data_IF_468110505951
#
_entry.id   IF_468110505951
#
_cell.length_a   1.000
_cell.length_b   1.000
_cell.length_c   1.000
_cell.angle_alpha   90.00
_cell.angle_beta   90.00
_cell.angle_gamma   90.00
#
_symmetry.space_group_name_H-M   'P 1'
#
loop_
_entity.id
_entity.type
_entity.pdbx_description
1 polymer ?
#
# COMPACT_ATOMS: atom_id res chain seq x y z
N UNK A 1 4.84 -26.47 -31.03
CA UNK A 1 5.07 -25.37 -30.59
C UNK A 1 3.64 -24.59 -30.18
N UNK A 2 2.18 -25.78 -30.95
CA UNK A 2 0.86 -25.44 -30.14
C UNK A 2 0.98 -25.85 -29.18
N UNK A 3 1.48 -26.98 -28.15
CA UNK A 3 0.85 -28.24 -27.01
C UNK A 3 1.40 -27.14 -25.91
N UNK A 4 2.52 -26.20 -25.93
CA UNK A 4 3.21 -25.77 -24.69
C UNK A 4 2.38 -24.24 -24.33
N UNK A 5 1.79 -23.49 -24.67
CA UNK A 5 0.59 -22.58 -24.62
C UNK A 5 -0.01 -23.04 -24.14
N UNK A 6 -1.30 -23.96 -24.52
CA UNK A 6 -2.33 -24.70 -24.01
C UNK A 6 -2.21 -25.03 -22.88
N UNK A 7 -0.73 -25.75 -22.33
CA UNK A 7 -0.58 -26.28 -21.06
C UNK A 7 -0.04 -25.48 -20.04
N UNK A 8 0.58 -23.51 -20.38
CA UNK A 8 0.40 -22.74 -19.89
C UNK A 8 -0.93 -22.02 -19.36
N UNK A 9 -1.71 -21.66 -20.15
CA UNK A 9 -2.92 -21.29 -20.21
C UNK A 9 -3.69 -22.38 -19.34
N UNK A 10 -3.99 -23.39 -19.36
CA UNK A 10 -4.42 -24.52 -18.55
C UNK A 10 -4.07 -24.22 -17.04
N UNK A 11 -2.47 -24.69 -16.97
CA UNK A 11 -2.15 -23.77 -15.39
C UNK A 11 -1.97 -22.85 -14.94
N UNK A 12 -2.28 -21.33 -15.58
CA UNK A 12 -2.33 -20.43 -15.32
C UNK A 12 -4.55 -20.75 -14.91
N UNK A 13 -5.27 -20.71 -15.90
CA UNK A 13 -6.35 -21.18 -15.12
C UNK A 13 -7.01 -21.98 -13.76
N UNK A 14 -6.32 -23.16 -13.98
CA UNK A 14 -5.67 -23.97 -12.41
C UNK A 14 -5.39 -22.89 -11.84
N UNK A 15 -4.51 -21.93 -11.82
CA UNK A 15 -3.90 -21.30 -10.66
C UNK A 15 -5.17 -20.36 -10.24
N UNK A 16 -5.70 -19.85 -11.16
CA UNK A 16 -6.50 -18.80 -10.39
C UNK A 16 -8.15 -19.40 -9.90
N UNK A 17 -8.31 -20.51 -10.55
CA UNK A 17 -9.40 -21.68 -9.95
C UNK A 17 -9.19 -21.44 -8.29
N UNK A 18 -7.74 -22.56 -8.25
CA UNK A 18 -7.21 -22.44 -7.18
C UNK A 18 -7.29 -21.31 -5.89
N UNK A 19 -6.80 -20.58 -6.56
CA UNK A 19 -6.31 -19.04 -5.71
C UNK A 19 -7.85 -18.62 -5.14
N UNK A 20 -8.90 -18.59 -6.15
CA UNK A 20 -10.21 -18.21 -5.52
C UNK A 20 -11.00 -19.00 -4.83
N UNK A 21 -10.76 -20.55 -4.80
CA UNK A 21 -11.02 -21.37 -3.79
C UNK A 21 -10.63 -20.67 -2.53
N UNK A 22 -8.93 -20.89 -2.31
CA UNK A 22 -7.83 -20.39 -0.56
C UNK A 22 -8.21 -18.86 -0.77
N UNK A 23 -8.92 -18.10 -1.43
CA UNK A 23 -9.15 -16.55 -1.22
C UNK A 23 -10.86 -17.19 -0.27
N UNK A 24 -11.46 -18.14 -0.93
CA UNK A 24 -13.13 -17.77 -0.38
C UNK A 24 -12.49 -18.76 1.21
N UNK A 25 -11.43 -19.68 1.07
CA UNK A 25 -11.62 -20.00 2.39
C UNK A 25 -10.73 -19.33 3.65
N UNK A 26 -9.96 -18.30 2.91
CA UNK A 26 -8.98 -17.05 3.60
C UNK A 26 -10.19 -16.49 4.17
N UNK A 27 -11.31 -16.05 3.48
CA UNK A 27 -12.65 -15.15 3.88
C UNK A 27 -13.68 -16.15 5.09
N UNK A 28 -13.21 -17.34 4.92
CA UNK A 28 -14.51 -18.01 5.91
C UNK A 28 -14.06 -18.33 6.96
N UNK A 29 -12.53 -18.65 6.82
CA UNK A 29 -11.81 -18.87 8.54
C UNK A 29 -11.07 -17.89 8.53
N UNK A 30 -10.88 -16.95 8.51
CA UNK A 30 -10.30 -15.74 8.94
C UNK A 30 -8.67 -15.81 8.69
N UNK A 31 -8.47 -16.51 8.02
CA UNK A 31 -6.35 -17.00 7.96
C UNK A 31 -6.09 -15.99 7.03
N UNK A 32 -5.23 -15.25 7.84
CA UNK A 32 -4.29 -14.38 7.14
C UNK A 32 -3.31 -15.53 6.25
N UNK A 33 -2.38 -16.38 6.72
CA UNK A 33 -1.56 -16.70 6.29
C UNK A 33 -2.20 -17.69 4.93
N UNK A 34 -3.63 -17.78 4.23
CA UNK A 34 -3.89 -18.39 3.04
C UNK A 34 -3.91 -17.16 2.15
N UNK A 35 -4.28 -15.83 2.65
CA UNK A 35 -3.91 -14.94 1.85
C UNK A 35 -3.02 -14.68 1.28
N UNK A 36 -2.02 -14.98 1.71
CA UNK A 36 -0.34 -15.03 1.28
C UNK A 36 -0.40 -15.82 0.18
N UNK A 37 -1.04 -16.84 -0.05
CA UNK A 37 -0.78 -18.04 -0.40
C UNK A 37 -1.46 -17.47 -2.12
N UNK A 38 -2.80 -16.89 -2.18
CA UNK A 38 -3.57 -16.46 -2.97
C UNK A 38 -2.77 -15.56 -3.74
N UNK A 39 -1.70 -14.66 -3.12
CA UNK A 39 -0.97 -13.67 -4.01
C UNK A 39 0.39 -14.54 -4.90
N UNK A 40 0.79 -15.61 -4.15
CA UNK A 40 1.60 -16.33 -4.68
C UNK A 40 1.19 -17.29 -5.96
N UNK A 41 -0.17 -17.43 -5.97
CA UNK A 41 -1.16 -18.51 -7.38
C UNK A 41 -1.24 -17.24 -7.78
N UNK A 42 -1.68 -15.86 -7.66
CA UNK A 42 -1.89 -14.74 -8.87
C UNK A 42 -0.68 -14.53 -9.46
N UNK A 43 0.78 -14.94 -9.16
CA UNK A 43 1.77 -14.47 -9.38
C UNK A 43 2.09 -15.80 -10.52
N UNK A 44 1.90 -17.15 -9.79
CA UNK A 44 1.89 -18.26 -10.95
C UNK A 44 1.01 -17.95 -12.26
N UNK A 45 -0.20 -17.48 -11.94
CA UNK A 45 -1.07 -17.38 -13.06
C UNK A 45 -0.68 -16.78 -13.74
N UNK A 46 0.05 -15.35 -13.52
CA UNK A 46 0.81 -14.17 -14.69
C UNK A 46 1.62 -15.00 -15.27
N UNK A 47 2.58 -15.85 -14.29
CA UNK A 47 3.76 -16.69 -14.97
C UNK A 47 3.42 -17.52 -16.51
N UNK A 48 1.99 -18.19 -16.33
CA UNK A 48 1.38 -19.09 -16.96
C UNK A 48 0.95 -18.37 -18.15
N UNK A 49 0.44 -16.91 -18.00
CA UNK A 49 -0.25 -15.97 -19.31
C UNK A 49 0.87 -15.40 -19.85
N UNK A 50 1.64 -15.61 -19.84
CA UNK A 50 3.14 -14.73 -19.89
C UNK A 50 3.07 -15.21 -21.48
N UNK A 51 3.37 -16.59 -22.10
CA UNK A 51 3.38 -17.25 -23.38
C UNK A 51 1.80 -16.90 -24.45
N UNK A 52 0.83 -16.25 -23.62
CA UNK A 52 -0.33 -16.37 -24.66
C UNK A 52 -0.29 -14.77 -24.51
N UNK A 53 0.02 -14.48 -23.93
CA UNK A 53 0.14 -12.65 -24.34
C UNK A 53 1.08 -12.23 -25.26
N UNK A 54 2.57 -13.19 -25.14
CA UNK A 54 3.63 -12.80 -25.84
C UNK A 54 2.60 -13.34 -27.55
N UNK A 55 1.64 -14.29 -27.32
CA UNK A 55 1.27 -14.68 -28.50
C UNK A 55 0.10 -13.97 -29.14
N UNK A 56 -0.67 -13.11 -28.50
CA UNK A 56 -1.77 -12.05 -28.96
C UNK A 56 -0.82 -10.62 -29.83
N UNK A 57 0.43 -10.46 -28.67
CA UNK A 57 1.01 -9.49 -29.16
C UNK A 57 1.35 -9.25 -30.16
N UNK A 58 2.33 -10.44 -30.39
CA UNK A 58 3.35 -11.00 -31.68
C UNK A 58 2.37 -11.07 -32.68
N UNK A 59 1.00 -11.43 -32.55
CA UNK A 59 -0.03 -11.33 -34.00
C UNK A 59 -0.57 -10.35 -34.29
N UNK A 60 -0.84 -8.98 -32.91
CA UNK A 60 -1.18 -8.10 -33.24
C UNK A 60 -0.48 -6.90 -34.15
N UNK A 61 1.42 -6.99 -33.57
CA UNK A 61 2.42 -6.44 -34.08
C UNK A 61 2.60 -6.94 -35.14
N UNK A 62 2.69 -7.93 -35.66
CA UNK A 62 2.68 -8.72 -37.53
C UNK A 62 1.82 -7.97 -38.18
N UNK A 63 0.42 -8.00 -37.79
CA UNK A 63 -0.96 -7.04 -38.78
C UNK A 63 -0.11 -5.76 -38.77
N UNK A 64 0.16 -5.08 -37.83
CA UNK A 64 0.91 -3.37 -38.09
C UNK A 64 2.17 -3.19 -38.54
N UNK A 65 3.03 -3.64 -38.03
CA UNK A 65 4.31 -3.69 -38.39
C UNK A 65 4.75 -3.44 -39.78
N UNK A 66 4.26 -3.83 -40.97
CA UNK A 66 4.40 -3.49 -42.07
C UNK A 66 4.34 -1.74 -42.33
N UNK A 67 3.47 -1.07 -41.82
CA UNK A 67 2.76 0.18 -41.79
C UNK A 67 4.30 1.07 -41.07
N UNK A 68 5.01 0.49 -40.30
CA UNK A 68 6.25 1.12 -39.41
C UNK A 68 7.67 0.91 -40.14
N UNK A 69 7.36 -0.37 -41.50
CA UNK A 69 8.33 -0.06 -42.20
C UNK A 69 9.43 -1.44 -41.97
N UNK A 70 10.34 -2.00 -42.29
CA UNK A 70 10.85 -3.67 -42.70
C UNK A 70 11.79 -3.78 -41.44
N UNK A 71 12.33 -2.63 -40.73
CA UNK A 71 12.88 -2.74 -39.71
C UNK A 71 11.93 -3.57 -38.04
N UNK A 72 10.96 -2.54 -38.28
CA UNK A 72 9.49 -3.10 -37.49
C UNK A 72 9.35 -4.61 -37.84
N UNK A 73 9.10 -5.01 -38.49
CA UNK A 73 8.49 -5.93 -39.29
C UNK A 73 9.47 -7.08 -38.70
N UNK A 74 10.81 -6.53 -39.02
CA UNK A 74 11.15 -7.44 -38.43
C UNK A 74 11.52 -8.25 -37.43
N UNK A 75 11.69 -7.32 -36.30
CA UNK A 75 11.44 -7.44 -34.73
C UNK A 75 9.80 -7.67 -33.97
N UNK A 76 9.05 -7.72 -34.48
CA UNK A 76 8.00 -8.01 -34.58
C UNK A 76 7.57 -9.92 -35.32
N UNK A 77 8.69 -10.07 -36.18
CA UNK A 77 8.59 -11.35 -36.50
C UNK A 77 9.74 -12.08 -35.66
N UNK A 78 10.58 -11.67 -35.03
CA UNK A 78 11.69 -12.08 -34.11
C UNK A 78 10.93 -12.43 -33.16
N UNK A 79 9.93 -11.52 -32.69
CA UNK A 79 9.24 -11.62 -31.22
C UNK A 79 8.21 -12.79 -31.42
N UNK A 80 7.61 -12.90 -32.78
CA UNK A 80 6.22 -13.44 -32.64
C UNK A 80 7.12 -15.47 -32.67
N UNK A 81 8.20 -15.71 -33.40
CA UNK A 81 9.07 -16.67 -33.83
C UNK A 81 9.43 -16.86 -32.12
N UNK A 82 10.21 -16.30 -31.55
CA UNK A 82 10.59 -16.50 -29.62
C UNK A 82 9.96 -16.59 -28.63
N UNK A 83 8.80 -16.61 -29.13
CA UNK A 83 7.60 -16.06 -27.60
C UNK A 83 7.87 -17.25 -26.31
N UNK A 84 8.32 -18.51 -26.91
CA UNK A 84 8.46 -19.45 -25.39
C UNK A 84 10.07 -18.95 -24.48
N UNK A 85 10.48 -18.44 -25.48
CA UNK A 85 11.59 -17.79 -24.78
C UNK A 85 11.67 -16.03 -23.75
N UNK A 86 10.95 -15.41 -25.36
CA UNK A 86 10.30 -13.92 -24.46
C UNK A 86 9.47 -14.36 -23.23
N UNK A 87 8.31 -15.23 -23.18
CA UNK A 87 7.58 -15.55 -22.18
C UNK A 87 8.20 -15.24 -20.76
N UNK A 88 9.55 -16.30 -20.75
CA UNK A 88 10.13 -16.06 -19.06
C UNK A 88 11.00 -14.69 -18.81
N UNK A 89 11.33 -13.81 -19.71
CA UNK A 89 11.68 -12.30 -19.36
C UNK A 89 10.30 -11.38 -18.94
N UNK A 90 9.38 -11.69 -20.20
CA UNK A 90 7.90 -11.53 -20.02
C UNK A 90 7.58 -11.14 -18.59
N UNK A 91 7.96 -12.69 -18.36
CA UNK A 91 7.15 -13.00 -17.01
C UNK A 91 7.74 -12.15 -15.57
N UNK A 92 9.52 -12.55 -15.97
CA UNK A 92 10.21 -11.88 -14.82
C UNK A 92 9.48 -10.44 -14.97
N UNK A 93 9.97 -9.44 -15.92
CA UNK A 93 10.12 -8.01 -16.41
C UNK A 93 8.45 -7.49 -15.61
N UNK A 94 7.46 -8.28 -16.29
CA UNK A 94 6.07 -8.26 -15.50
C UNK A 94 5.76 -8.60 -13.95
N UNK A 95 6.22 -9.28 -13.40
CA UNK A 95 6.24 -9.49 -11.80
C UNK A 95 7.35 -8.11 -11.17
N UNK A 96 8.12 -7.79 -11.70
CA UNK A 96 9.04 -6.46 -10.92
C UNK A 96 7.99 -5.41 -11.51
N UNK A 97 7.41 -5.18 -12.38
CA UNK A 97 6.58 -3.61 -12.70
C UNK A 97 5.08 -4.21 -11.92
N UNK A 98 4.44 -5.40 -11.37
CA UNK A 98 3.41 -5.78 -10.82
C UNK A 98 3.94 -5.11 -9.30
N UNK A 99 4.78 -5.96 -9.07
CA UNK A 99 5.55 -5.47 -7.51
C UNK A 99 5.25 -3.71 -7.78
N UNK A 100 5.57 -2.93 -8.38
CA UNK A 100 5.67 -1.48 -8.52
C UNK A 100 4.60 -1.10 -8.16
N UNK A 101 3.67 -1.60 -9.50
CA UNK A 101 2.16 -1.10 -9.45
C UNK A 101 1.52 -1.42 -7.90
N UNK A 102 1.31 -2.90 -7.61
CA UNK A 102 0.84 -2.74 -6.19
C UNK A 102 1.54 -2.43 -4.61
N UNK A 103 2.58 -1.93 -5.06
CA UNK A 103 3.17 -1.52 -3.57
C UNK A 103 2.38 0.03 -3.50
N UNK A 104 2.78 0.96 -5.12
CA UNK A 104 2.42 2.14 -4.81
C UNK A 104 0.90 2.57 -4.93
N UNK A 105 0.34 1.62 -5.23
CA UNK A 105 -1.31 1.25 -4.96
C UNK A 105 -1.06 1.25 -3.76
N UNK A 106 -1.19 -0.06 -3.00
CA UNK A 106 -0.92 0.15 -1.59
C UNK A 106 -0.87 1.59 -0.66
N UNK A 107 0.18 1.69 -1.12
CA UNK A 107 0.78 2.96 -0.45
C UNK A 107 -0.45 4.10 -0.93
N UNK A 108 -0.60 4.59 -1.74
CA UNK A 108 -1.75 5.06 -2.07
C UNK A 108 -3.17 5.02 -1.54
N UNK A 109 -3.42 4.05 -1.47
CA UNK A 109 -4.86 3.65 -1.04
C UNK A 109 -4.70 3.67 0.83
N UNK A 110 -3.22 3.29 1.25
CA UNK A 110 -3.70 3.44 2.73
C UNK A 110 -3.20 5.11 3.15
N UNK A 111 -2.60 5.98 2.29
CA UNK A 111 -2.24 7.54 2.60
C UNK A 111 -4.06 7.92 2.28
N UNK A 112 -4.81 7.78 1.20
CA UNK A 112 -5.79 8.51 0.58
C UNK A 112 -7.24 7.81 2.12
N UNK A 113 -6.40 6.89 2.74
CA UNK A 113 -7.65 6.33 3.71
C UNK A 113 -7.04 7.00 5.03
N UNK A 114 -5.75 6.98 5.09
CA UNK A 114 -5.34 7.81 6.89
C UNK A 114 -5.67 9.18 6.37
N UNK A 115 -5.55 10.26 5.43
CA UNK A 115 -5.62 11.61 4.86
C UNK A 115 -7.64 11.20 5.32
N UNK A 116 -8.14 10.78 4.27
CA UNK A 116 -9.67 10.76 5.06
C UNK A 116 -9.97 10.68 6.12
N UNK A 117 -9.42 9.84 7.33
CA UNK A 117 -9.46 9.66 8.49
C UNK A 117 -8.73 10.73 9.39
N UNK A 118 -7.54 11.00 9.46
CA UNK A 118 -6.88 11.75 9.93
C UNK A 118 -7.90 13.47 9.93
N UNK A 119 -8.56 13.97 8.91
CA UNK A 119 -9.44 14.87 7.86
C UNK A 119 -10.74 14.73 9.46
N UNK A 120 -11.06 13.99 9.75
CA UNK A 120 -12.28 13.15 10.38
C UNK A 120 -12.42 13.33 12.18
N UNK A 121 -11.26 12.59 12.00
CA UNK A 121 -10.91 12.15 13.24
C UNK A 121 -10.07 13.22 14.00
N UNK A 122 -9.07 14.06 13.21
CA UNK A 122 -8.22 15.16 13.90
C UNK A 122 -8.23 16.85 13.29
N UNK A 123 -9.59 17.16 13.94
CA UNK A 123 -10.21 18.78 13.79
C UNK A 123 -9.93 19.88 14.81
N UNK A 124 -8.81 19.32 16.14
CA UNK A 124 -8.07 20.49 16.60
C UNK A 124 -7.39 21.39 15.81
N UNK A 125 -7.32 22.22 15.83
CA UNK A 125 -6.28 23.70 15.31
C UNK A 125 -4.57 23.27 15.98
N UNK A 126 -4.21 22.49 17.33
CA UNK A 126 -3.47 22.49 18.02
C UNK A 126 -3.70 21.35 18.99
N UNK A 127 -2.27 21.22 18.41
CA UNK A 127 -2.43 19.08 19.14
C UNK A 127 -1.50 19.32 20.19
N UNK A 128 -1.26 19.51 21.64
CA UNK A 128 -0.08 19.38 22.66
C UNK A 128 -0.58 18.70 23.95
N UNK A 129 1.45 18.00 23.47
CA UNK A 129 1.50 16.89 23.94
C UNK A 129 3.33 16.86 24.38
N UNK A 130 3.53 15.80 25.72
CA UNK A 130 4.71 16.14 26.63
C UNK A 130 5.86 15.47 25.19
N UNK A 131 6.89 16.51 25.42
CA UNK A 131 8.29 16.04 24.64
C UNK A 131 8.95 17.14 24.10
N UNK A 132 10.26 16.52 23.61
CA UNK A 132 10.54 17.94 22.73
C UNK A 132 10.47 17.50 21.20
N UNK A 133 10.21 15.85 21.25
CA UNK A 133 10.42 16.06 19.56
C UNK A 133 8.59 14.86 19.24
N UNK A 134 8.12 14.88 18.03
CA UNK A 134 7.00 14.23 18.03
C UNK A 134 6.73 12.53 17.63
N UNK A 135 8.31 12.02 18.00
CA UNK A 135 8.48 10.52 18.26
C UNK A 135 7.70 10.10 19.87
N UNK A 136 8.25 11.20 20.63
CA UNK A 136 8.08 10.67 22.04
C UNK A 136 6.50 10.95 22.53
N UNK A 137 5.49 11.19 21.19
CA UNK A 137 4.16 11.80 22.15
C UNK A 137 3.10 10.83 23.07
N UNK A 138 3.29 9.84 23.43
CA UNK A 138 2.94 9.15 24.38
C UNK A 138 3.52 8.57 25.48
N UNK A 139 5.47 8.84 25.53
CA UNK A 139 6.31 8.56 26.48
C UNK A 139 5.81 8.98 27.72
N UNK A 140 5.29 9.78 28.18
CA UNK A 140 5.30 10.61 28.84
C UNK A 140 3.74 11.70 29.04
N UNK A 141 2.82 11.12 30.40
CA UNK A 141 1.89 11.96 29.91
C UNK A 141 1.63 13.36 30.66
N UNK A 142 0.83 14.32 30.37
CA UNK A 142 0.76 15.48 30.83
C UNK A 142 -0.06 15.55 32.29
N UNK A 143 -0.25 16.19 32.81
CA UNK A 143 -1.07 16.48 34.43
C UNK A 143 -2.44 17.14 33.53
N UNK A 144 -3.72 16.44 34.51
CA UNK A 144 -4.66 17.02 33.97
C UNK A 144 -5.16 18.54 34.65
N UNK A 145 -4.65 18.99 34.97
CA UNK A 145 -4.62 20.68 35.37
C UNK A 145 -3.76 21.48 34.45
N UNK A 146 -3.37 20.98 33.08
CA UNK A 146 -2.86 21.43 32.24
C UNK A 146 -4.21 21.65 31.41
N UNK A 147 -5.36 21.44 31.31
CA UNK A 147 -6.11 21.39 31.08
C UNK A 147 -6.80 22.56 31.28
N UNK A 148 -7.22 23.50 32.69
CA UNK A 148 -7.95 24.55 32.78
C UNK A 148 -6.65 25.50 32.18
N UNK A 149 -5.54 25.75 32.12
CA UNK A 149 -4.30 26.23 32.03
C UNK A 149 -4.60 26.87 30.51
N UNK A 150 -4.89 25.91 29.63
CA UNK A 150 -5.25 25.90 28.30
C UNK A 150 -6.39 26.82 27.95
N UNK A 151 -7.21 26.54 28.66
CA UNK A 151 -8.80 26.89 28.57
C UNK A 151 -9.03 28.35 29.31
N UNK A 152 -7.95 29.18 30.50
CA UNK A 152 -7.86 29.84 29.98
C UNK A 152 -7.40 31.31 29.08
N UNK A 153 -6.75 30.89 28.13
CA UNK A 153 -5.91 31.82 27.06
C UNK A 153 -7.37 32.17 26.22
N UNK A 154 -7.46 33.36 26.37
CA UNK A 154 -8.56 34.02 25.38
C UNK A 154 -8.91 33.74 23.94
N UNK A 155 -7.87 32.74 23.47
CA UNK A 155 -8.26 32.63 21.53
C UNK A 155 -8.44 30.78 22.28
N UNK A 156 -8.75 30.07 22.82
CA UNK A 156 -9.25 29.02 23.09
C UNK A 156 -10.14 28.96 23.35
N UNK A 157 -11.57 28.11 22.65
CA UNK A 157 -12.86 27.97 22.60
C UNK A 157 -12.85 26.77 23.38
N UNK A 158 -12.24 25.65 23.31
CA UNK A 158 -12.67 24.09 23.72
C UNK A 158 -11.14 22.86 23.83
N UNK A 159 -11.18 22.76 24.43
CA UNK A 159 -9.66 21.74 25.00
C UNK A 159 -10.19 20.37 25.34
N UNK A 160 -9.94 19.73 24.33
CA UNK A 160 -10.28 18.11 24.15
C UNK A 160 -9.25 17.07 25.29
N UNK A 161 -9.05 16.55 26.28
CA UNK A 161 -8.43 15.61 27.07
C UNK A 161 -8.22 14.14 25.52
N UNK A 162 -7.36 13.64 25.45
CA UNK A 162 -6.98 12.38 24.60
C UNK A 162 -6.63 11.61 25.68
N UNK A 163 -6.30 9.98 25.89
CA UNK A 163 -5.83 9.51 27.24
C UNK A 163 -6.07 7.90 26.07
N UNK A 164 -4.54 7.43 26.09
CA UNK A 164 -4.50 5.78 25.08
C UNK A 164 -3.68 4.90 26.10
N UNK A 165 -4.36 4.12 26.88
CA UNK A 165 -3.45 3.26 27.69
C UNK A 165 -3.30 1.50 26.83
N UNK A 166 -2.51 0.87 27.26
CA UNK A 166 -2.01 -0.32 26.66
C UNK A 166 -2.71 -1.18 27.68
N UNK A 167 -3.71 -2.20 27.66
CA UNK A 167 -4.25 -3.10 28.33
C UNK A 167 -3.87 -4.50 28.29
N UNK A 168 -4.26 -5.71 28.58
CA UNK A 168 -4.65 -6.97 27.97
C UNK A 168 -5.56 -7.94 28.41
N UNK A 169 -6.26 -8.28 27.90
CA UNK A 169 -7.71 -9.17 27.37
C UNK A 169 -6.97 -10.19 27.13
N UNK A 170 -7.12 -11.43 28.17
CA UNK A 170 -7.04 -13.22 27.61
C UNK A 170 -5.53 -12.92 27.45
N UNK A 171 -4.48 -11.99 28.24
CA UNK A 171 -3.00 -12.23 27.60
C UNK A 171 -2.77 -11.69 25.64
N UNK A 172 -3.97 -11.15 25.67
CA UNK A 172 -4.04 -10.38 23.89
C UNK A 172 -3.79 -8.90 24.52
N UNK A 173 -2.71 -7.96 23.79
CA UNK A 173 -2.58 -6.17 24.29
C UNK A 173 -3.97 -5.80 23.38
N UNK A 174 -4.25 -4.91 23.84
CA UNK A 174 -5.24 -3.97 23.32
C UNK A 174 -4.98 -2.49 23.75
N UNK A 175 -5.68 -1.75 23.36
CA UNK A 175 -5.31 0.09 23.84
C UNK A 175 -6.99 0.70 24.37
N UNK A 176 -7.20 0.69 25.62
CA UNK A 176 -7.80 1.78 26.52
C UNK A 176 -7.89 2.98 26.50
N UNK A 177 -8.60 3.28 24.96
CA UNK A 177 -8.71 4.88 25.06
C UNK A 177 -9.79 5.77 25.58
N UNK A 178 -9.86 7.25 25.88
CA UNK A 178 -10.22 7.85 26.53
C UNK A 178 -10.33 9.39 26.02
N UNK A 179 -11.31 9.72 26.13
CA UNK A 179 -11.66 11.28 25.03
C UNK A 179 -12.93 11.92 26.11
N UNK A 180 -12.85 12.97 25.65
CA UNK A 180 -13.97 14.06 26.26
C UNK A 180 -15.18 13.49 25.14
N UNK A 181 -16.71 13.23 25.33
CA UNK A 181 -17.53 13.23 24.07
C UNK A 181 -18.55 14.29 23.48
N UNK A 182 -18.27 14.89 24.36
CA UNK A 182 -18.87 16.37 24.15
C UNK A 182 -17.77 17.09 22.94
N UNK A 183 -16.87 16.92 23.26
CA UNK A 183 -15.66 17.48 22.25
C UNK A 183 -15.35 16.62 21.05
N UNK A 184 -15.80 15.47 21.04
CA UNK A 184 -15.48 14.42 19.75
C UNK A 184 -17.07 14.51 19.24
N UNK A 185 -18.70 14.91 19.76
CA UNK A 185 -19.50 14.80 18.74
C UNK A 185 -19.52 16.57 18.36
N UNK A 186 -18.72 17.60 18.67
CA UNK A 186 -18.96 18.71 17.87
C UNK A 186 -18.23 19.00 17.00
N UNK A 187 -16.95 18.14 17.19
CA UNK A 187 -15.41 18.62 16.20
C UNK A 187 -15.37 17.75 15.33
N UNK A 188 -15.49 16.06 16.12
CA UNK A 188 -14.83 14.77 15.45
C UNK A 188 -15.85 14.30 14.86
N UNK A 189 -15.54 13.25 14.34
CA UNK A 189 -16.70 11.98 13.05
C UNK A 189 -15.77 10.79 13.29
N UNK A 190 -16.53 9.73 14.16
CA UNK A 190 -16.37 8.72 14.24
C UNK A 190 -16.40 7.63 12.81
N UNK A 191 -15.97 6.72 12.12
CA UNK A 191 -15.81 6.35 10.93
C UNK A 191 -16.82 4.77 11.44
N UNK A 192 -18.16 5.05 11.83
CA UNK A 192 -18.96 4.22 12.02
C UNK A 192 -19.35 2.77 11.04
N UNK A 193 -18.91 1.43 11.48
CA UNK A 193 -19.01 0.37 10.94
C UNK A 193 -20.28 -0.67 11.55
N UNK A 194 -20.63 -0.22 13.17
CA UNK A 194 -22.40 -1.40 13.42
C UNK A 194 -22.78 -0.26 14.49
N UNK A 195 -23.80 0.26 14.33
CA UNK A 195 -24.70 0.77 15.77
C UNK A 195 -24.79 2.21 15.13
N UNK A 196 -25.44 3.05 16.26
CA UNK A 196 -25.97 4.12 16.60
C UNK A 196 -24.76 5.30 16.74
N UNK A 197 -24.21 6.18 16.45
CA UNK A 197 -23.17 7.24 16.79
C UNK A 197 -23.84 7.88 17.85
N UNK A 198 -25.59 8.72 17.08
CA UNK A 198 -26.38 9.15 17.99
C UNK A 198 -26.45 9.03 19.70
N UNK A 199 -27.31 7.47 19.83
CA UNK A 199 -27.53 7.11 20.35
C UNK A 199 -26.74 6.07 21.07
N UNK A 200 -25.46 6.17 20.70
CA UNK A 200 -24.17 5.18 21.73
C UNK A 200 -23.86 5.92 23.10
N UNK A 201 -23.72 7.10 23.01
CA UNK A 201 -23.18 7.88 24.15
C UNK A 201 -23.57 8.10 25.56
N UNK A 202 -24.62 7.51 25.72
CA UNK A 202 -25.00 7.61 27.05
C UNK A 202 -24.62 6.66 27.68
N UNK A 203 -23.97 5.36 27.57
CA UNK A 203 -23.59 4.02 28.37
C UNK A 203 -22.24 4.36 28.54
N UNK A 204 -21.12 4.60 27.38
CA UNK A 204 -19.78 5.18 28.02
C UNK A 204 -19.94 6.71 28.94
N UNK A 205 -20.79 7.25 28.68
CA UNK A 205 -20.55 8.66 29.80
C UNK A 205 -21.39 7.96 31.31
N UNK A 206 -21.75 7.57 31.66
CA UNK A 206 -22.00 6.29 32.84
C UNK A 206 -20.94 5.15 32.83
N UNK A 207 -20.36 4.59 32.53
CA UNK A 207 -19.12 3.85 32.29
C UNK A 207 -19.72 2.54 32.69
N UNK A 208 -21.27 2.29 31.86
CA UNK A 208 -21.43 0.66 31.51
C UNK A 208 -20.91 0.29 30.25
N UNK A 209 -20.64 1.12 29.22
CA UNK A 209 -20.56 1.02 27.81
C UNK A 209 -18.96 1.84 27.24
N UNK A 210 -18.67 0.52 25.90
CA UNK A 210 -17.51 1.24 25.41
C UNK A 210 -17.95 1.22 23.87
N UNK A 211 -17.23 1.66 22.82
CA UNK A 211 -17.06 1.46 21.30
C UNK A 211 -15.76 0.89 21.06
N UNK A 212 -16.05 -0.46 20.15
CA UNK A 212 -14.70 -1.31 19.90
C UNK A 212 -14.29 -1.09 18.58
N UNK A 213 -13.56 -1.04 18.06
CA UNK A 213 -12.89 -0.51 16.59
C UNK A 213 -12.74 -2.14 15.73
N UNK A 214 -12.92 -2.28 14.95
CA UNK A 214 -12.71 -3.26 14.15
C UNK A 214 -12.04 -4.25 14.45
N UNK A 215 -10.42 -3.45 14.50
CA UNK A 215 -9.66 -4.49 15.17
C UNK A 215 -9.51 -5.54 16.53
N UNK A 216 -10.27 -4.51 17.06
CA UNK A 216 -10.65 -5.29 18.33
C UNK A 216 -11.80 -6.54 18.25
N UNK A 217 -12.86 -6.08 17.44
CA UNK A 217 -14.01 -6.94 17.15
C UNK A 217 -12.88 -8.43 16.59
N UNK A 218 -12.59 -8.38 15.59
CA UNK A 218 -11.76 -9.18 15.14
C UNK A 218 -10.63 -10.21 15.82
N UNK A 219 -9.74 -9.10 16.86
CA UNK A 219 -9.11 -10.34 17.52
C UNK A 219 -9.36 -10.93 18.81
N UNK A 220 -10.62 -10.44 19.39
CA UNK A 220 -11.14 -10.79 20.50
C UNK A 220 -12.60 -11.47 19.66
N UNK A 221 -12.91 -11.45 18.91
CA UNK A 221 -14.66 -12.25 18.91
C UNK A 221 -16.13 -11.01 19.40
N UNK A 222 -15.11 -9.80 19.94
CA UNK A 222 -16.14 -9.37 20.84
C UNK A 222 -16.91 -8.33 19.95
N UNK A 223 -18.17 -8.44 19.75
CA UNK A 223 -18.82 -7.05 18.90
C UNK A 223 -20.20 -6.44 19.30
N UNK A 224 -20.67 -5.49 18.66
CA UNK A 224 -21.84 -5.06 18.66
C UNK A 224 -22.86 -5.92 19.74
N UNK A 225 -23.22 -4.75 20.63
CA UNK A 225 -24.21 -5.63 21.41
C UNK A 225 -23.55 -7.18 22.84
N UNK A 226 -22.33 -7.57 22.79
CA UNK A 226 -21.89 -8.08 23.27
C UNK A 226 -20.94 -7.56 24.89
N UNK A 227 -20.29 -7.88 25.66
CA UNK A 227 -20.22 -7.62 26.96
C UNK A 227 -18.82 -7.89 27.13
N UNK A 228 -17.82 -6.87 27.31
CA UNK A 228 -16.52 -7.03 27.59
C UNK A 228 -16.02 -6.96 29.31
N UNK A 229 -14.92 -7.81 29.81
CA UNK A 229 -14.89 -7.47 31.08
C UNK A 229 -13.12 -6.81 31.51
N UNK A 230 -13.66 -6.17 31.83
CA UNK A 230 -12.24 -4.82 32.10
C UNK A 230 -11.78 -5.29 33.50
N UNK A 231 -10.15 -5.05 33.84
CA UNK A 231 -9.75 -4.74 35.05
C UNK A 231 -9.38 -3.70 35.37
N UNK A 232 -10.30 -3.44 36.55
CA UNK A 232 -10.14 -2.35 37.18
C UNK A 232 -9.40 -2.20 38.46
N UNK A 233 -8.83 -0.95 38.93
CA UNK A 233 -8.61 -0.82 39.91
C UNK A 233 -9.81 -0.98 41.41
N UNK A 234 -10.93 -1.01 41.10
CA UNK A 234 -12.04 -1.66 42.17
C UNK A 234 -12.34 -2.95 41.89
N UNK A 235 -11.75 -3.66 40.71
CA UNK A 235 -12.64 -5.20 40.53
C UNK A 235 -12.37 -4.95 39.15
N UNK A 236 -12.87 -6.80 38.12
CA UNK A 236 -13.12 -6.67 37.19
C UNK A 236 -15.01 -6.10 37.24
N UNK A 237 -14.92 -5.28 35.85
CA UNK A 237 -16.08 -4.71 35.44
C UNK A 237 -16.89 -5.31 34.36
N UNK A 238 -17.82 -5.35 34.20
CA UNK A 238 -18.53 -5.37 32.78
C UNK A 238 -18.92 -4.24 32.05
N UNK A 239 -18.16 -4.58 30.42
CA UNK A 239 -18.87 -3.19 29.81
C UNK A 239 -19.72 -3.92 28.74
N UNK A 240 -20.74 -3.05 28.12
CA UNK A 240 -21.22 -3.79 26.74
C UNK A 240 -20.84 -2.65 25.47
N UNK A 241 -20.60 -3.44 24.43
CA UNK A 241 -20.12 -2.94 23.01
C UNK A 241 -21.06 -2.48 22.73
N UNK A 242 -21.45 -0.52 22.88
CA UNK A 242 -22.33 0.19 21.61
C UNK A 242 -22.22 0.61 20.70
N UNK A 243 -20.79 0.58 20.02
CA UNK A 243 -20.44 0.95 19.07
C UNK A 243 -19.33 0.12 18.33
N UNK A 244 -19.27 -0.01 16.90
CA UNK A 244 -18.29 -0.73 16.00
C UNK A 244 -17.65 0.58 15.04
N UNK A 245 -16.36 0.80 15.20
CA UNK A 245 -15.52 1.69 14.71
C UNK A 245 -14.80 1.54 13.68
N UNK A 246 -14.02 1.92 13.06
CA UNK A 246 -12.69 2.32 11.81
C UNK A 246 -11.79 3.13 13.17
N UNK A 247 -10.48 2.54 12.83
CA UNK A 247 -9.73 3.09 13.83
C UNK A 247 -8.08 2.71 13.49
N UNK A 248 -7.37 3.75 12.32
CA UNK A 248 -6.21 3.43 12.46
C UNK A 248 -4.50 3.80 13.28
N UNK A 249 -4.90 4.22 14.53
CA UNK A 249 -4.26 4.61 15.06
C UNK A 249 -3.21 3.39 15.87
N UNK A 250 -3.73 2.09 16.04
CA UNK A 250 -3.26 1.04 16.04
C UNK A 250 -3.59 -0.05 15.21
N UNK A 251 -2.64 -1.00 14.90
CA UNK A 251 -2.93 -2.75 14.56
C UNK A 251 -3.64 -3.32 15.29
N UNK A 252 -3.77 -3.61 17.15
CA UNK A 252 -3.72 -4.09 17.56
C UNK A 252 -5.38 -3.03 18.03
N UNK A 253 -6.45 -3.83 18.62
CA UNK A 253 -7.82 -3.52 18.86
C UNK A 253 -7.55 -2.43 20.30
N UNK A 254 -8.65 -1.03 19.51
CA UNK A 254 -9.04 -0.44 20.96
C UNK A 254 -10.50 -0.46 21.26
N UNK A 255 -10.43 0.05 22.54
CA UNK A 255 -11.69 0.09 23.36
C UNK A 255 -11.52 1.93 23.68
N UNK A 256 -12.83 2.15 23.24
CA UNK A 256 -13.27 3.77 23.60
C UNK A 256 -13.92 4.18 24.34
N UNK A 257 -14.23 5.11 25.12
CA UNK A 257 -14.68 5.20 26.61
C UNK A 257 -14.64 6.63 26.78
N UNK A 258 -16.02 6.84 27.64
CA UNK A 258 -15.83 8.85 28.04
C UNK A 258 -14.66 9.09 29.06
N UNK A 259 -14.41 10.19 28.78
CA UNK A 259 -13.02 10.32 29.60
C UNK A 259 -13.39 10.86 30.75
N UNK A 260 -14.35 11.16 31.17
CA UNK A 260 -15.01 11.45 32.73
C UNK A 260 -15.55 9.94 33.05
N UNK A 261 -16.28 8.95 32.68
CA UNK A 261 -15.85 7.77 32.89
C UNK A 261 -14.52 6.70 33.07
N UNK A 262 -13.81 6.85 32.43
CA UNK A 262 -12.62 6.56 32.64
C UNK A 262 -11.71 7.18 34.01
N UNK A 263 -11.70 8.69 33.98
CA UNK A 263 -11.24 9.03 34.79
C UNK A 263 -11.70 8.06 36.34
N UNK A 264 -13.56 8.75 36.39
CA UNK A 264 -13.88 8.16 37.53
C UNK A 264 -13.62 6.23 38.11
N UNK A 265 -13.44 5.60 36.85
CA UNK A 265 -13.28 3.87 37.15
C UNK A 265 -12.06 4.05 37.15
N UNK A 266 -11.05 3.98 36.56
CA UNK A 266 -9.71 3.62 36.30
C UNK A 266 -8.38 4.68 37.18
N UNK A 267 -9.82 5.66 37.81
CA UNK A 267 -8.69 6.10 38.30
C UNK A 267 -7.06 7.03 37.86
N UNK A 268 -6.95 7.34 36.58
CA UNK A 268 -5.91 7.99 35.83
C UNK A 268 -6.60 8.67 35.04
N UNK A 269 -5.73 10.03 36.10
CA UNK A 269 -6.49 11.39 35.60
C UNK A 269 -5.38 12.13 34.64
N UNK A 270 -4.23 11.28 34.44
CA UNK A 270 -3.61 11.52 33.30
C UNK A 270 -3.79 11.93 31.72
N UNK A 271 -2.98 12.59 30.93
CA UNK A 271 -3.39 12.75 29.95
C UNK A 271 -2.66 13.05 28.94
N UNK A 272 -2.47 12.03 27.71
CA UNK A 272 -1.30 12.23 27.11
C UNK A 272 -1.48 13.01 25.57
N UNK A 273 -2.68 13.38 25.26
CA UNK A 273 -2.70 14.79 24.06
C UNK A 273 -3.60 15.21 24.72
N UNK A 274 -3.28 16.76 24.70
CA UNK A 274 -4.86 17.86 24.61
C UNK A 274 -5.16 18.34 23.18
N UNK A 275 -6.35 17.97 22.49
CA UNK A 275 -6.70 18.58 21.55
C UNK A 275 -7.20 20.16 21.91
N UNK A 276 -6.76 21.55 21.15
CA UNK A 276 -7.33 22.46 21.34
C UNK A 276 -7.89 23.07 20.08
N UNK A 277 -8.96 23.55 20.44
CA UNK A 277 -9.80 24.08 19.33
C UNK A 277 -9.80 25.66 19.65
N UNK A 278 -9.81 26.30 18.44
CA UNK A 278 -9.45 28.11 18.34
C UNK A 278 -10.54 28.60 18.29
N UNK A 279 -10.83 30.29 18.69
CA UNK A 279 -11.82 30.97 18.37
C UNK A 279 -11.62 31.80 16.84
N UNK A 280 -12.98 31.43 16.41
CA UNK A 280 -12.89 31.85 15.04
C UNK A 280 -12.01 33.60 14.79
N UNK A 281 -10.70 33.10 14.46
CA UNK A 281 -10.49 34.29 13.79
C UNK A 281 -9.23 35.06 14.54
N UNK A 282 -8.72 34.09 15.50
CA UNK A 282 -7.49 33.65 16.54
C UNK A 282 -6.22 33.43 15.41
N UNK A 283 -5.02 33.73 15.47
CA UNK A 283 -4.02 33.07 15.19
C UNK A 283 -3.36 32.10 15.60
N UNK A 284 -3.27 31.37 14.56
CA UNK A 284 -2.60 29.95 15.36
C UNK A 284 -1.42 29.86 15.10
N UNK A 285 -0.50 30.52 14.65
CA UNK A 285 0.62 30.78 14.94
C UNK A 285 1.48 31.15 16.37
N UNK A 286 0.14 32.63 16.79
CA UNK A 286 0.08 33.19 17.69
C UNK A 286 0.50 32.57 19.06
N UNK A 287 -0.82 32.44 19.35
CA UNK A 287 -1.41 30.83 20.06
C UNK A 287 -0.84 29.97 20.58
N UNK A 288 -0.35 29.03 19.44
CA UNK A 288 1.04 28.08 19.49
C UNK A 288 2.43 28.92 19.90
N UNK A 289 2.58 29.93 19.71
CA UNK A 289 3.90 30.52 20.64
C UNK A 289 3.97 30.95 21.78
N UNK A 290 2.09 31.60 22.10
CA UNK A 290 2.01 31.33 23.48
C UNK A 290 2.14 30.37 24.62
N UNK A 291 1.36 29.32 23.86
CA UNK A 291 1.55 27.99 24.40
C UNK A 291 2.65 27.25 24.88
N UNK A 292 3.42 27.74 23.37
CA UNK A 292 5.42 27.02 23.63
C UNK A 292 5.85 27.76 25.08
N UNK A 293 5.65 28.99 25.01
CA UNK A 293 6.17 29.76 25.97
C UNK A 293 6.08 29.78 27.08
N UNK A 294 5.02 29.66 27.64
CA UNK A 294 4.10 29.69 29.00
C UNK A 294 3.85 28.48 29.65
N UNK A 295 4.04 27.24 28.59
CA UNK A 295 4.05 25.75 29.25
C UNK A 295 5.12 24.81 28.80
N UNK A 296 5.83 25.24 27.87
CA UNK A 296 7.00 24.55 26.89
C UNK A 296 8.09 24.32 28.57
N UNK A 297 8.70 24.99 28.83
CA UNK A 297 9.28 24.78 29.93
C UNK A 297 8.61 24.25 31.32
N UNK A 298 7.31 24.66 31.62
CA UNK A 298 7.21 24.13 32.96
C UNK A 298 6.28 22.90 32.52
N UNK A 299 5.52 22.30 31.82
CA UNK A 299 5.33 21.18 31.76
C UNK A 299 5.66 20.03 30.45
N UNK A 300 7.08 20.64 29.72
CA UNK A 300 8.07 19.84 28.67
C UNK A 300 7.02 19.81 27.60
N UNK A 301 6.02 20.75 27.03
CA UNK A 301 4.98 20.44 26.24
C UNK A 301 5.71 21.14 24.90
N UNK A 302 5.13 20.11 23.23
CA UNK A 302 5.52 20.31 22.41
C UNK A 302 4.29 20.90 21.70
N UNK A 303 3.69 21.84 21.05
CA UNK A 303 2.48 22.46 20.32
C UNK A 303 2.72 22.30 19.01
N UNK A 304 1.90 21.22 18.26
CA UNK A 304 1.90 20.98 16.92
C UNK A 304 0.49 21.83 16.28
N UNK A 305 0.70 22.03 14.94
CA UNK A 305 -0.52 22.40 14.47
C UNK A 305 -0.89 21.49 13.74
N UNK A 306 -2.61 21.55 13.72
CA UNK A 306 -3.25 20.49 12.54
C UNK A 306 -2.37 19.93 11.65
N UNK A 307 -1.71 20.39 10.79
CA UNK A 307 -1.46 20.57 9.54
C UNK A 307 0.04 19.45 9.46
N UNK A 308 0.78 20.24 10.51
CA UNK A 308 2.29 19.91 10.62
C UNK A 308 2.10 18.04 11.32
N UNK A 309 1.41 18.03 12.42
CA UNK A 309 0.85 16.67 12.87
C UNK A 309 0.19 15.85 12.00
N UNK A 310 -0.41 16.43 11.27
CA UNK A 310 -1.52 15.35 10.27
C UNK A 310 0.03 15.05 9.22
N UNK A 311 0.85 15.67 8.51
CA UNK A 311 1.95 15.63 7.58
C UNK A 311 3.37 14.43 8.46
N UNK A 312 3.46 14.81 9.60
CA UNK A 312 4.32 13.75 10.34
C UNK A 312 3.72 12.39 10.25
N UNK A 313 2.24 12.16 10.87
CA UNK A 313 2.14 11.20 10.43
C UNK A 313 1.85 9.88 9.27
N UNK A 314 1.22 10.96 8.41
CA UNK A 314 1.44 10.66 6.53
C UNK A 314 2.49 10.23 6.80
N UNK A 315 3.72 10.93 7.06
CA UNK A 315 5.05 10.77 6.53
C UNK A 315 6.10 9.27 7.44
N UNK A 316 5.33 9.04 8.52
CA UNK A 316 5.96 7.37 9.13
C UNK A 316 5.35 6.71 7.66
N UNK A 317 4.75 6.50 7.14
CA UNK A 317 3.67 5.46 6.23
C UNK A 317 5.09 5.27 5.01
N UNK A 318 5.42 6.92 4.75
CA UNK A 318 6.63 6.52 3.61
C UNK A 318 7.97 6.39 3.80
N UNK A 319 8.10 6.62 5.47
CA UNK A 319 9.62 5.82 5.70
C UNK A 319 9.47 4.22 6.06
N UNK A 320 8.22 3.66 6.58
CA UNK A 320 7.85 2.59 6.63
C UNK A 320 7.83 1.88 5.37
N UNK A 321 7.64 2.39 3.87
CA UNK A 321 7.45 1.85 2.66
C UNK A 321 9.37 2.09 1.93
N UNK A 322 10.12 2.70 2.44
CA UNK A 322 11.41 2.74 1.79
C UNK A 322 12.09 1.39 1.61
N UNK A 323 11.91 0.62 2.47
CA UNK A 323 12.79 -0.61 2.43
C UNK A 323 12.31 -1.24 1.28
N UNK A 324 10.88 -1.49 1.04
CA UNK A 324 9.96 -1.69 -0.12
C UNK A 324 10.11 -1.19 -1.28
N UNK A 325 10.71 -0.06 -1.46
CA UNK A 325 10.99 0.63 -2.95
C UNK A 325 12.61 0.42 -2.92
N UNK A 326 13.71 0.33 -1.76
CA UNK A 326 14.58 -0.48 -2.46
C UNK A 326 14.78 -1.80 -3.18
N UNK A 327 13.76 -2.64 -2.58
CA UNK A 327 13.33 -3.94 -3.04
C UNK A 327 13.08 -4.02 -4.45
N UNK A 328 12.21 -2.93 -4.72
CA UNK A 328 11.51 -2.66 -6.13
C UNK A 328 12.61 -2.25 -7.25
N UNK A 329 13.56 -1.29 -6.24
CA UNK A 329 14.71 -1.10 -7.72
C UNK A 329 15.69 -2.47 -7.76
N UNK A 330 16.37 -3.50 -6.84
CA UNK A 330 16.93 -4.41 -7.52
C UNK A 330 15.82 -5.39 -8.00
N UNK A 331 14.21 -5.73 -8.12
CA UNK A 331 13.47 -6.64 -9.09
C UNK A 331 13.63 -5.97 -10.49
N UNK A 332 14.06 -4.74 -10.43
CA UNK A 332 13.88 -3.81 -11.90
C UNK A 332 15.16 -4.15 -12.75
N UNK A 333 15.75 -4.25 -11.79
CA UNK A 333 17.64 -4.60 -11.84
C UNK A 333 17.76 -5.73 -12.99
N UNK A 334 17.00 -6.80 -11.44
CA UNK A 334 17.31 -8.12 -12.24
C UNK A 334 16.68 -8.32 -13.65
N UNK A 335 15.46 -8.03 -13.39
CA UNK A 335 14.31 -8.23 -14.48
C UNK A 335 15.42 -7.85 -15.82
N UNK A 336 15.85 -6.63 -15.88
CA UNK A 336 16.86 -5.65 -16.86
C UNK A 336 17.44 -6.79 -17.61
N UNK A 337 18.41 -6.96 -16.40
CA UNK A 337 19.08 -8.06 -17.03
C UNK A 337 18.85 -9.16 -17.62
N UNK A 338 17.72 -10.27 -17.24
CA UNK A 338 16.58 -10.96 -17.50
C UNK A 338 16.47 -10.75 -19.39
N UNK A 339 16.34 -9.22 -19.68
CA UNK A 339 16.11 -8.62 -21.30
C UNK A 339 17.41 -8.81 -21.85
N UNK A 340 18.40 -8.02 -21.46
CA UNK A 340 19.40 -8.13 -21.80
C UNK A 340 19.95 -9.49 -22.43
N UNK A 341 19.90 -10.64 -21.51
CA UNK A 341 20.25 -12.14 -21.45
C UNK A 341 19.26 -12.57 -22.71
N UNK A 342 17.79 -12.51 -22.54
CA UNK A 342 17.31 -13.00 -23.79
C UNK A 342 17.36 -12.73 -25.02
N UNK A 343 17.46 -11.20 -25.15
CA UNK A 343 18.11 -10.47 -26.58
C UNK A 343 19.17 -11.31 -26.97
N UNK A 344 20.37 -11.70 -26.07
CA UNK A 344 21.18 -12.10 -26.66
C UNK A 344 21.50 -12.98 -27.42
N UNK A 345 20.59 -14.56 -26.26
CA UNK A 345 20.36 -15.78 -27.02
C UNK A 345 19.78 -15.61 -28.32
N UNK A 346 18.88 -14.58 -28.24
CA UNK A 346 17.70 -14.54 -29.43
C UNK A 346 18.43 -14.40 -30.52
N UNK A 347 19.46 -13.46 -30.64
CA UNK A 347 20.65 -12.98 -31.46
C UNK A 347 21.45 -14.16 -32.08
N UNK A 348 21.81 -14.77 -30.93
CA UNK A 348 23.00 -16.06 -31.40
C UNK A 348 22.86 -17.00 -32.09
N UNK A 349 21.38 -17.49 -31.69
CA UNK A 349 20.17 -18.07 -32.85
C UNK A 349 19.91 -17.67 -34.14
N UNK A 350 19.98 -16.58 -34.29
CA UNK A 350 19.45 -15.84 -35.21
C UNK A 350 21.01 -15.53 -36.46
N UNK A 351 22.21 -15.82 -36.24
CA UNK A 351 23.35 -14.63 -36.28
C UNK A 351 23.38 -15.00 -37.66
N UNK A 352 23.02 -16.59 -38.53
CA UNK A 352 23.26 -16.82 -39.95
C UNK A 352 22.30 -15.73 -40.35
N UNK A 353 20.53 -16.01 -40.26
CA UNK A 353 19.65 -15.36 -40.72
C UNK A 353 19.98 -13.91 -40.97
N UNK A 354 20.82 -13.46 -39.59
CA UNK A 354 21.04 -11.74 -39.66
C UNK A 354 22.39 -11.37 -40.49
N UNK A 355 23.01 -12.29 -41.15
CA UNK A 355 24.18 -12.28 -41.76
C UNK A 355 24.35 -12.57 -43.05
N UNK A 356 22.92 -13.54 -43.13
CA UNK A 356 22.19 -13.22 -44.96
C UNK A 356 21.55 -12.23 -45.39
N UNK A 357 20.87 -11.45 -44.37
CA UNK A 357 20.19 -10.16 -44.51
C UNK A 357 21.45 -8.89 -44.74
N UNK A 358 22.83 -9.01 -44.14
CA UNK A 358 24.02 -8.21 -44.31
C UNK A 358 24.14 -8.49 -45.55
N UNK A 359 24.84 -9.39 -45.77
CA UNK A 359 24.75 -10.06 -47.25
C UNK A 359 23.92 -9.72 -48.43
N UNK A 360 23.20 -9.56 -48.28
CA UNK A 360 21.62 -8.84 -49.34
C UNK A 360 21.67 -7.50 -48.99
N UNK A 361 22.46 -6.87 -48.34
CA UNK A 361 22.67 -5.05 -48.08
C UNK A 361 21.78 -4.57 -47.32
N UNK A 362 21.41 -5.05 -46.45
CA UNK A 362 20.60 -4.93 -44.96
C UNK A 362 21.50 -3.87 -43.97
N UNK A 363 21.25 -2.29 -43.93
CA UNK A 363 21.94 -1.64 -43.51
C UNK A 363 22.12 -1.96 -42.00
N UNK A 364 23.20 -1.38 -41.17
CA UNK A 364 23.37 -1.73 -39.54
C UNK A 364 22.45 -1.15 -38.86
N UNK A 365 21.94 -0.18 -39.26
CA UNK A 365 21.29 0.78 -38.52
C UNK A 365 19.51 -0.35 -38.44
N UNK A 366 19.60 -0.43 -39.51
CA UNK A 366 17.91 -1.37 -39.84
C UNK A 366 18.21 -2.73 -38.61
N UNK A 367 19.59 -3.07 -38.60
CA UNK A 367 19.33 -4.31 -37.87
C UNK A 367 19.31 -3.87 -36.35
N UNK A 368 19.99 -2.69 -36.04
CA UNK A 368 20.24 -2.21 -34.63
C UNK A 368 18.50 -1.85 -34.10
N UNK A 369 17.00 -1.22 -35.46
CA UNK A 369 16.48 -0.69 -35.41
C UNK A 369 15.30 -2.20 -34.93
N UNK A 370 15.48 -3.25 -35.68
CA UNK A 370 14.82 -4.12 -35.23
C UNK A 370 15.08 -5.45 -33.73
N UNK A 371 16.21 -4.76 -33.29
CA UNK A 371 16.39 -5.20 -31.62
C UNK A 371 15.67 -4.48 -31.27
N UNK A 372 15.62 -3.02 -31.56
CA UNK A 372 14.89 -2.20 -30.52
C UNK A 372 13.23 -2.62 -30.63
N UNK A 373 12.77 -2.62 -31.39
CA UNK A 373 11.80 -3.14 -31.88
C UNK A 373 10.98 -4.47 -31.10
N UNK A 374 12.01 -5.22 -31.27
CA UNK A 374 11.95 -6.40 -30.49
C UNK A 374 11.90 -6.03 -28.68
N UNK A 375 12.81 -5.46 -28.59
CA UNK A 375 12.79 -5.23 -27.15
C UNK A 375 11.78 -4.41 -26.46
N UNK A 376 11.03 -3.18 -27.51
CA UNK A 376 9.78 -2.82 -27.33
C UNK A 376 8.54 -3.54 -27.04
N UNK A 377 8.56 -4.09 -27.64
CA UNK A 377 7.87 -5.19 -27.69
C UNK A 377 7.31 -6.66 -26.58
N UNK A 378 8.85 -6.34 -25.71
CA UNK A 378 8.96 -7.41 -25.00
C UNK A 378 8.54 -6.57 -23.69
N UNK A 379 8.65 -5.17 -23.25
CA UNK A 379 8.80 -3.63 -22.58
C UNK A 379 7.27 -3.64 -22.60
N UNK A 380 6.38 -3.61 -23.80
CA UNK A 380 5.12 -3.64 -23.42
C UNK A 380 3.92 -4.45 -23.43
N UNK A 381 4.77 -5.55 -23.56
CA UNK A 381 3.96 -7.05 -23.14
C UNK A 381 4.31 -7.01 -21.36
N UNK A 382 5.45 -6.94 -21.09
CA UNK A 382 5.50 -6.63 -19.26
C UNK A 382 4.86 -6.27 -18.88
N UNK A 383 4.90 -4.42 -19.36
CA UNK A 383 4.14 -3.56 -18.34
C UNK A 383 2.63 -3.83 -18.89
N UNK A 384 2.18 -4.51 -19.67
CA UNK A 384 0.50 -5.06 -19.72
C UNK A 384 0.59 -6.28 -18.54
N UNK A 385 1.20 -7.11 -18.54
CA UNK A 385 1.08 -8.29 -17.74
C UNK A 385 1.20 -7.37 -16.06
N UNK A 386 1.86 -6.60 -15.82
CA UNK A 386 2.78 -5.90 -14.76
C UNK A 386 1.49 -5.40 -14.09
N UNK A 387 1.12 -4.45 -15.10
CA UNK A 387 -0.31 -3.52 -14.75
C UNK A 387 -1.83 -4.70 -14.32
N UNK A 388 -2.00 -5.68 -15.34
CA UNK A 388 -3.07 -6.65 -15.02
C UNK A 388 -2.82 -7.49 -13.27
N UNK A 389 -1.64 -8.05 -13.30
CA UNK A 389 -0.86 -8.35 -12.10
C UNK A 389 -1.09 -7.59 -10.60
N UNK A 390 -0.49 -6.36 -11.17
CA UNK A 390 -0.34 -5.24 -10.01
C UNK A 390 -1.49 -5.00 -9.42
N UNK A 391 -2.46 -4.80 -10.54
CA UNK A 391 -3.73 -4.30 -10.09
C UNK A 391 -4.58 -5.70 -9.04
N UNK A 392 -4.71 -6.56 -9.80
CA UNK A 392 -4.60 -7.41 -8.87
C UNK A 392 -4.71 -7.89 -7.53
N UNK A 393 -2.99 -8.09 -7.70
CA UNK A 393 -2.54 -7.91 -6.12
C UNK A 393 -2.77 -7.09 -5.32
N UNK A 394 -2.63 -5.78 -5.76
CA UNK A 394 -3.27 -4.64 -4.85
C UNK A 394 -4.49 -4.78 -4.70
N UNK A 395 -5.65 -4.74 -5.35
CA UNK A 395 -6.99 -5.02 -5.27
C UNK A 395 -7.07 -6.23 -3.79
N UNK A 396 -6.53 -7.05 -3.87
CA UNK A 396 -6.72 -8.17 -3.02
C UNK A 396 -5.84 -8.26 -2.00
N UNK A 397 -4.68 -7.76 -1.47
CA UNK A 397 -4.26 -7.16 -0.25
C UNK A 397 -5.05 -5.79 0.36
N UNK A 398 -5.51 -4.93 -0.47
CA UNK A 398 -6.23 -4.10 0.27
C UNK A 398 -7.43 -4.16 0.48
N UNK A 399 -7.86 -5.05 -0.14
CA UNK A 399 -9.84 -5.42 0.19
C UNK A 399 -9.61 -6.57 1.13
N UNK A 400 -9.13 -7.34 1.01
CA UNK A 400 -8.85 -8.85 1.74
C UNK A 400 -7.69 -9.21 2.83
N UNK A 401 -6.30 -9.16 2.46
CA UNK A 401 -5.51 -9.12 2.77
C UNK A 401 -5.55 -8.01 4.00
N UNK A 402 -5.35 -6.81 4.26
CA UNK A 402 -5.01 -6.21 4.98
C UNK A 402 -6.33 -6.06 6.12
N UNK A 403 -7.47 -6.48 6.07
CA UNK A 403 -8.45 -6.21 6.52
C UNK A 403 -8.39 -8.27 7.31
N UNK A 404 -7.75 -8.81 6.89
CA UNK A 404 -7.82 -10.26 7.35
C UNK A 404 -6.42 -10.22 8.35
N UNK A 405 -5.27 -9.39 8.46
CA UNK A 405 -3.98 -9.56 9.06
C UNK A 405 -4.22 -8.58 9.85
N UNK A 406 -4.88 -7.60 10.15
CA UNK A 406 -4.75 -6.01 11.04
C UNK A 406 -6.13 -5.22 11.33
N UNK A 407 -7.13 -5.64 10.50
CA UNK A 407 -8.70 -5.54 10.55
C UNK A 407 -8.74 -3.96 10.45
N UNK A 408 -8.25 -3.61 9.43
CA UNK A 408 -8.30 -1.94 8.42
C UNK A 408 -9.33 -2.22 7.60
N UNK A 409 -10.11 -1.41 7.45
CA UNK A 409 -11.30 -1.50 6.19
C UNK A 409 -10.63 -0.33 5.43
N UNK A 410 -9.12 -0.27 4.53
CA UNK A 410 -8.71 0.55 3.58
C UNK A 410 -9.80 0.52 2.12
N UNK A 411 -9.42 1.62 1.55
CA UNK A 411 -10.18 2.08 0.42
C UNK A 411 -9.60 1.92 -0.66
N UNK A 412 -9.70 1.16 -1.62
CA UNK A 412 -9.06 0.71 -2.94
C UNK A 412 -8.95 2.42 -3.55
N UNK A 413 -7.48 3.03 -3.80
CA UNK A 413 -7.05 3.85 -4.65
C UNK A 413 -6.27 3.42 -5.87
N UNK A 414 -6.66 2.94 -6.94
CA UNK A 414 -5.96 2.71 -8.26
C UNK A 414 -6.24 4.06 -8.91
N UNK A 415 -5.14 4.60 -8.89
CA UNK A 415 -4.61 5.95 -9.88
C UNK A 415 -4.06 5.42 -10.85
N UNK A 416 -4.37 6.37 -12.07
CA UNK A 416 -4.27 6.21 -13.43
C UNK A 416 -2.89 6.04 -13.54
N UNK A 417 -2.36 7.42 -13.24
CA UNK A 417 -0.95 7.56 -13.32
C UNK A 417 -0.07 5.91 -12.94
N UNK A 418 -0.57 5.46 -11.88
CA UNK A 418 0.12 4.32 -11.35
C UNK A 418 -0.01 3.00 -12.70
N UNK A 419 -0.90 3.34 -13.21
CA UNK A 419 -1.16 2.32 -14.54
C UNK A 419 0.06 2.56 -15.62
N UNK A 420 0.25 3.82 -16.11
CA UNK A 420 0.87 4.66 -16.88
C UNK A 420 2.41 4.31 -16.46
N UNK A 421 2.96 4.31 -14.93
CA UNK A 421 3.92 4.04 -14.57
C UNK A 421 4.47 2.98 -14.99
N UNK A 422 4.24 2.03 -14.90
CA UNK A 422 4.39 0.75 -15.48
C UNK A 422 5.28 0.57 -16.95
N UNK A 423 4.24 1.30 -17.73
CA UNK A 423 4.50 1.66 -19.32
C UNK A 423 6.29 2.46 -19.38
N UNK A 424 6.27 3.47 -18.70
CA UNK A 424 6.96 4.73 -18.30
C UNK A 424 8.39 4.00 -18.02
N UNK A 425 8.46 2.91 -17.10
CA UNK A 425 9.83 2.61 -16.19
C UNK A 425 10.24 1.02 -17.37
N UNK A 426 9.02 0.52 -17.99
CA UNK A 426 9.45 -1.01 -18.95
C UNK A 426 10.14 -0.48 -20.02
N UNK A 427 9.86 0.74 -20.80
CA UNK A 427 10.41 1.26 -21.73
C UNK A 427 12.00 1.76 -21.93
N UNK A 428 12.13 2.50 -21.16
CA UNK A 428 13.89 2.88 -20.76
C UNK A 428 14.47 1.59 -20.50
N UNK A 429 14.13 0.52 -19.51
CA UNK A 429 15.15 -0.49 -18.79
C UNK A 429 15.00 -1.35 -20.06
N UNK A 430 13.87 -1.66 -21.14
CA UNK A 430 14.16 -2.33 -22.17
C UNK A 430 14.78 -1.86 -23.36
N UNK A 431 14.35 -0.80 -23.36
CA UNK A 431 15.55 0.15 -24.46
C UNK A 431 17.15 0.27 -23.84
N UNK A 432 17.73 0.73 -22.91
CA UNK A 432 18.50 0.58 -21.89
C UNK A 432 19.56 -0.81 -21.88
N UNK A 433 18.85 -2.01 -21.63
CA UNK A 433 18.87 -3.59 -21.63
C UNK A 433 19.10 -3.54 -23.17
N UNK A 434 18.54 -3.59 -24.44
CA UNK A 434 19.14 -3.61 -25.75
C UNK A 434 19.96 -2.82 -26.18
N UNK A 435 20.62 -2.23 -25.60
CA UNK A 435 22.00 -1.40 -25.93
C UNK A 435 23.41 -2.10 -26.57
N UNK A 436 23.53 -3.30 -25.82
CA UNK A 436 24.45 -3.98 -25.50
C UNK A 436 24.34 -4.87 -26.65
N UNK A 437 23.11 -5.89 -26.66
CA UNK A 437 22.94 -6.79 -27.55
C UNK A 437 22.57 -5.79 -29.51
N UNK A 438 22.13 -4.80 -29.27
CA UNK A 438 21.92 -4.15 -30.62
C UNK A 438 23.17 -3.73 -31.05
N UNK A 439 24.15 -3.11 -30.41
CA UNK A 439 25.56 -2.80 -30.60
C UNK A 439 26.37 -4.14 -31.32
N UNK A 440 26.31 -5.11 -30.30
CA UNK A 440 27.00 -6.52 -30.63
C UNK A 440 26.13 -6.95 -31.97
N UNK A 441 24.53 -7.06 -32.26
CA UNK A 441 24.13 -7.28 -33.89
C UNK A 441 24.50 -6.61 -34.91
N UNK A 442 24.97 -5.20 -34.76
CA UNK A 442 25.31 -4.33 -35.62
C UNK A 442 26.89 -4.72 -36.26
N UNK A 443 27.39 -5.27 -35.27
CA UNK A 443 28.79 -5.53 -35.38
C UNK A 443 29.32 -7.29 -36.20
N UNK A 444 28.05 -8.10 -35.87
CA UNK A 444 28.62 -9.23 -36.65
C UNK A 444 29.05 -9.28 -38.22
N UNK A 445 29.93 -10.06 -38.49
CA UNK A 445 30.39 -10.32 -39.56
C UNK A 445 30.13 -11.06 -40.82
N UNK A 446 30.02 -10.56 -41.57
CA UNK A 446 29.20 -11.76 -42.82
C UNK A 446 30.09 -13.29 -43.11
N UNK A 447 31.08 -13.03 -42.68
CA UNK A 447 32.19 -14.41 -43.29
C UNK A 447 31.79 -15.10 -41.90
N UNK A 448 31.90 -14.20 -40.73
CA UNK A 448 31.67 -15.35 -39.13
C UNK A 448 30.62 -15.95 -39.15
N UNK A 449 29.39 -15.09 -39.54
CA UNK A 449 28.12 -15.77 -39.32
C UNK A 449 27.81 -16.59 -40.42
N UNK A 450 28.70 -17.23 -41.63
CA UNK A 450 28.39 -18.13 -42.70
C UNK A 450 29.50 -19.75 -41.95
N UNK A 451 30.96 -19.31 -41.41
CA UNK A 451 31.80 -20.16 -41.30
C UNK A 451 31.41 -21.02 -39.71
N UNK A 452 30.52 -20.66 -39.52
CA UNK A 452 30.21 -21.39 -38.31
C UNK A 452 28.73 -22.32 -38.53
N UNK A 453 28.73 -23.15 -39.65
CA UNK A 453 27.92 -24.08 -40.14
C UNK A 453 28.25 -25.55 -39.71
#
# INVERSE_FOLDING_TARGET
ARPSTRRSARAAVLALVLGAFIAMGAHLYEQSVLAFAVAGLLCVAAAGLAPALAAGIGRLALRHAKRWGPAAWLGALAFARNRGRHAVSIAALGMALANVVSVDSLIGSLKGTTDAWLGRAFRADIFVFAGTEVRAKFERPLPATLRDELRALPQVEFVQAFRMVQRSLHNQPYYLMSEDIEGYRRYNELAVVAGDFAAAWPEPEAGSGVAASEAFVRSFGIGLGDSVTLDTPNGPRRFRIVLEYSDYRADIGILFTSRSAYTRIFRDPLVDLYSVYLTKGASLAATRAQIAERFGERHGVLALGSSEYKQDLVGLVDRSMALSRATELVAVVVAGLGIVNALFVGLFDRRRELGVLKAVGTAQWQVKRSVLAEATLIACTSALLGVMLGSALSAYMVLEALRLEVGWSVSLHLSGWVLIEAFVLALPIAWVASIWPMQWAGRLEVIEALQHA
#
